data_IF_607011612583
#
_entry.id   IF_607011612583
#
_cell.length_a   1.000
_cell.length_b   1.000
_cell.length_c   1.000
_cell.angle_alpha   90.00
_cell.angle_beta   90.00
_cell.angle_gamma   90.00
#
_symmetry.space_group_name_H-M   'P 1'
#
loop_
_entity.id
_entity.type
_entity.pdbx_description
1 polymer ?
#
# COMPACT_ATOMS: atom_id res chain seq x y z
N UNK A 1 5.14 4.22 16.09
CA UNK A 1 3.52 3.60 16.76
C UNK A 1 2.51 2.82 15.56
N UNK A 2 2.59 1.96 15.16
CA UNK A 2 2.13 1.26 14.26
C UNK A 2 0.22 1.63 14.48
N UNK A 3 -0.72 2.41 13.80
CA UNK A 3 -2.34 2.27 14.64
C UNK A 3 -3.06 1.35 14.19
N UNK A 4 -2.87 0.39 13.13
CA UNK A 4 -3.42 -0.59 12.59
C UNK A 4 -3.24 -2.06 13.41
N UNK A 5 -4.91 -2.23 13.52
CA UNK A 5 -5.28 -3.99 13.97
C UNK A 5 -5.41 -4.56 12.97
N UNK A 6 -4.21 -5.72 13.22
CA UNK A 6 -3.86 -7.02 12.20
C UNK A 6 -5.34 -7.77 11.99
N UNK A 7 -6.07 -8.10 11.33
CA UNK A 7 -7.31 -8.57 11.18
C UNK A 7 -7.13 -10.48 11.24
N UNK A 8 -5.76 -10.55 10.56
CA UNK A 8 -5.07 -11.77 10.17
C UNK A 8 -3.39 -11.81 9.79
N UNK A 9 -3.27 -13.06 9.72
CA UNK A 9 -1.67 -13.59 10.06
C UNK A 9 -1.07 -12.61 8.27
N UNK A 10 -1.95 -12.48 7.29
CA UNK A 10 -1.44 -12.11 6.36
C UNK A 10 -1.09 -10.61 6.28
N UNK A 11 -2.02 -10.10 6.86
CA UNK A 11 -1.76 -8.43 7.47
C UNK A 11 -0.88 -8.21 7.83
N UNK A 12 -0.63 -9.33 8.93
CA UNK A 12 0.33 -8.98 10.01
C UNK A 12 2.19 -9.47 9.00
N UNK A 13 1.85 -9.89 7.89
CA UNK A 13 3.28 -10.50 7.24
C UNK A 13 3.28 -9.68 6.37
N UNK A 14 2.70 -8.70 5.63
CA UNK A 14 2.45 -7.93 4.65
C UNK A 14 3.42 -6.57 5.51
N UNK A 15 2.70 -5.99 6.76
CA UNK A 15 3.15 -5.18 7.85
C UNK A 15 4.52 -5.56 7.74
N UNK A 16 4.74 -6.66 8.38
CA UNK A 16 6.26 -6.67 8.95
C UNK A 16 7.42 -6.37 7.98
N UNK A 17 7.13 -7.42 6.59
CA UNK A 17 7.89 -7.40 5.31
C UNK A 17 8.18 -5.80 5.06
N UNK A 18 7.13 -5.59 4.62
CA UNK A 18 7.20 -4.06 3.91
C UNK A 18 7.93 -3.09 4.63
N UNK A 19 8.01 -3.10 6.13
CA UNK A 19 8.61 -1.74 7.11
C UNK A 19 9.87 -2.30 6.70
N UNK A 20 10.53 -3.81 7.22
CA UNK A 20 11.78 -4.44 6.88
C UNK A 20 12.56 -3.73 5.64
N UNK A 21 12.15 -4.23 4.31
CA UNK A 21 12.50 -3.51 3.10
C UNK A 21 12.31 -2.40 2.98
N UNK A 22 11.37 -1.38 3.63
CA UNK A 22 11.68 0.30 3.36
C UNK A 22 12.94 0.68 4.17
N UNK A 23 12.91 0.21 5.28
CA UNK A 23 13.95 0.29 6.52
C UNK A 23 15.04 0.31 5.90
N UNK A 24 15.52 -1.61 5.12
CA UNK A 24 16.61 -1.63 4.09
C UNK A 24 16.59 -0.88 3.10
N UNK A 25 15.82 0.03 2.42
CA UNK A 25 16.13 0.99 1.46
C UNK A 25 16.54 2.59 1.62
N UNK A 26 16.70 2.65 3.31
CA UNK A 26 17.22 3.47 4.01
C UNK A 26 15.89 4.53 4.12
N UNK A 27 14.71 4.47 3.60
CA UNK A 27 13.78 5.02 4.59
C UNK A 27 13.51 5.40 6.06
N UNK A 28 13.23 6.70 6.32
CA UNK A 28 13.27 7.13 7.99
C UNK A 28 12.04 6.03 8.25
N UNK A 29 12.06 5.53 9.82
CA UNK A 29 11.54 4.95 9.97
C UNK A 29 10.03 5.24 10.34
N UNK A 30 9.36 6.61 10.51
CA UNK A 30 8.11 7.29 10.54
C UNK A 30 7.99 6.93 8.89
N UNK A 31 8.65 7.25 7.91
CA UNK A 31 7.73 6.78 7.06
C UNK A 31 7.52 5.26 6.40
N UNK A 32 8.66 4.76 6.57
CA UNK A 32 8.91 3.23 6.36
C UNK A 32 7.54 2.77 6.88
N UNK A 33 6.86 3.23 8.71
CA UNK A 33 5.72 2.89 9.11
C UNK A 33 4.68 3.35 8.88
N UNK A 34 4.54 4.70 7.96
CA UNK A 34 3.54 4.88 7.05
C UNK A 34 3.12 3.89 5.56
N UNK A 35 4.34 4.00 4.83
CA UNK A 35 4.05 2.66 3.88
C UNK A 35 3.71 1.48 4.13
N UNK A 36 4.02 0.76 5.88
CA UNK A 36 3.75 -0.25 5.79
C UNK A 36 2.34 -0.17 6.73
N UNK A 37 2.09 0.41 6.88
CA UNK A 37 0.82 0.85 7.22
C UNK A 37 -0.60 1.27 6.03
N UNK A 38 0.05 1.77 5.16
CA UNK A 38 -0.48 1.78 3.32
C UNK A 38 -0.76 0.50 3.00
N UNK A 39 0.17 -0.38 2.95
CA UNK A 39 0.40 -1.95 2.36
C UNK A 39 -0.72 -2.56 2.66
N UNK A 40 -1.16 -2.05 4.40
CA UNK A 40 -2.23 -3.17 4.81
C UNK A 40 -3.42 -2.85 4.56
N UNK A 41 -3.86 -1.61 4.23
CA UNK A 41 -5.17 -1.17 4.05
C UNK A 41 -4.91 -1.24 2.40
N UNK A 42 -4.48 -1.31 1.46
CA UNK A 42 -4.16 -1.52 0.28
C UNK A 42 -4.69 -3.05 -0.14
N UNK A 43 -4.07 -4.00 0.92
CA UNK A 43 -4.44 -5.11 1.03
C UNK A 43 -5.78 -5.52 1.40
N UNK A 44 -6.38 -4.61 2.18
CA UNK A 44 -7.69 -4.92 2.56
C UNK A 44 -8.70 -4.50 1.49
N UNK A 45 -8.38 -2.73 0.71
CA UNK A 45 -8.89 -2.68 -0.57
C UNK A 45 -9.40 -3.90 -1.63
N UNK A 46 -8.29 -4.34 -1.62
CA UNK A 46 -8.18 -5.04 -2.88
C UNK A 46 -8.37 -6.39 -2.62
N UNK A 47 -9.66 -6.38 -2.20
CA UNK A 47 -10.63 -7.41 -1.75
C UNK A 47 -10.21 -9.05 -2.97
N UNK A 48 -9.74 -7.88 -4.20
CA UNK A 48 -10.16 -8.94 -5.76
C UNK A 48 -8.67 -9.60 -5.99
N UNK A 49 -7.53 -9.80 -5.34
CA UNK A 49 -6.39 -10.65 -5.67
C UNK A 49 -6.82 -12.01 -5.46
N UNK A 50 -7.17 -12.19 -6.78
CA UNK A 50 -7.82 -14.12 -6.74
C UNK A 50 -6.36 -14.22 -7.01
N UNK A 51 -6.38 -15.52 -6.16
CA UNK A 51 -5.52 -16.73 -6.21
C UNK A 51 -3.76 -16.61 -7.06
N UNK A 52 -3.24 -15.44 -7.48
CA UNK A 52 -1.91 -15.15 -8.06
C UNK A 52 -0.82 -14.69 -7.66
N UNK A 53 -1.01 -15.17 -6.37
CA UNK A 53 0.26 -14.99 -5.56
C UNK A 53 1.16 -13.58 -5.49
N UNK A 54 1.11 -12.24 -6.07
CA UNK A 54 1.88 -11.32 -6.29
C UNK A 54 1.19 -10.26 -5.65
N UNK A 55 0.08 -10.91 -4.57
CA UNK A 55 -0.62 -9.69 -3.62
C UNK A 55 0.40 -8.63 -2.76
N UNK A 56 1.73 -9.64 -2.36
CA UNK A 56 2.54 -8.69 -1.87
C UNK A 56 2.94 -7.42 -2.12
N UNK A 57 4.02 -7.74 -3.35
CA UNK A 57 4.77 -7.32 -4.37
C UNK A 57 3.75 -6.08 -4.76
N UNK A 58 2.54 -6.10 -4.99
CA UNK A 58 1.74 -5.03 -5.26
C UNK A 58 1.54 -4.22 -4.01
N UNK A 59 1.36 -4.72 -2.52
CA UNK A 59 0.90 -3.70 -1.68
C UNK A 59 2.75 -3.05 -1.51
N UNK A 60 3.88 -3.54 -1.84
CA UNK A 60 5.17 -3.24 -1.56
C UNK A 60 5.32 -2.10 -2.97
N UNK A 61 4.99 -2.58 -3.85
CA UNK A 61 5.01 -1.41 -4.88
C UNK A 61 4.21 -0.05 -4.89
N UNK A 62 2.96 0.12 -4.25
CA UNK A 62 2.46 1.17 -3.47
C UNK A 62 2.64 1.53 -2.49
N UNK A 63 2.92 0.63 -1.28
CA UNK A 63 3.94 1.87 -0.49
C UNK A 63 4.97 2.42 -0.80
N UNK A 64 6.18 2.11 -1.89
CA UNK A 64 7.41 2.71 -2.26
C UNK A 64 6.51 3.75 -3.05
N UNK A 65 5.35 3.97 -3.82
CA UNK A 65 4.80 5.20 -4.65
C UNK A 65 4.40 6.12 -3.70
N UNK A 66 3.80 5.77 -2.86
CA UNK A 66 3.39 6.36 -1.32
C UNK A 66 4.80 7.41 -1.11
N UNK A 67 5.88 6.96 -0.65
CA UNK A 67 7.11 7.24 -0.28
C UNK A 67 7.96 8.09 -1.41
N UNK A 68 7.75 7.62 -2.37
CA UNK A 68 9.12 8.70 -3.47
C UNK A 68 8.00 9.79 -3.22
N UNK A 69 9.05 11.14 -3.45
CA UNK A 69 8.80 12.26 -3.60
C UNK A 69 7.65 12.36 -4.70
N UNK A 70 6.58 12.99 -4.14
CA UNK A 70 5.40 13.42 -5.08
C UNK A 70 6.02 14.59 -6.46
N UNK A 71 6.69 13.95 -7.01
CA UNK A 71 6.57 14.82 -7.95
C UNK A 71 4.86 14.81 -8.99
N UNK A 72 4.17 15.24 -9.09
CA UNK A 72 2.60 15.59 -9.52
C UNK A 72 2.14 14.12 -10.20
N UNK A 73 0.96 13.53 -9.26
CA UNK A 73 0.13 13.13 -9.72
C UNK A 73 -0.75 12.86 -8.87
N UNK A 74 -1.57 14.35 -8.28
CA UNK A 74 -2.68 14.47 -7.85
C UNK A 74 -3.77 15.28 -8.60
N UNK A 75 -3.63 14.08 -9.65
CA UNK A 75 -5.11 14.75 -10.75
C UNK A 75 -5.89 13.66 -10.79
N UNK A 76 -6.79 13.88 -9.16
CA UNK A 76 -8.29 12.89 -9.20
C UNK A 76 -8.87 14.25 -9.94
N UNK A 77 -9.28 13.49 -11.27
CA UNK A 77 -10.83 13.94 -11.46
C UNK A 77 -10.67 14.20 -13.16
N UNK A 78 -11.43 13.11 -14.21
CA UNK A 78 -12.92 13.01 -14.31
C UNK A 78 -12.94 11.66 -14.46
N UNK A 79 -14.35 10.94 -13.85
CA UNK A 79 -15.02 10.08 -13.61
C UNK A 79 -15.84 10.36 -14.40
N UNK A 80 -15.86 10.71 -16.06
CA UNK A 80 -17.06 11.03 -17.27
C UNK A 80 -17.95 9.38 -17.21
N UNK A 81 -18.44 9.19 -16.32
CA UNK A 81 -19.89 8.69 -16.20
C UNK A 81 -20.89 9.26 -16.89
N UNK A 82 -20.45 8.86 -18.20
CA UNK A 82 -21.68 9.45 -18.87
C UNK A 82 -22.09 8.03 -19.93
N UNK A 83 -23.53 8.58 -18.73
CA UNK A 83 -24.86 7.36 -18.83
C UNK A 83 -25.27 7.57 -21.00
N UNK A 84 -25.42 6.20 -20.74
CA UNK A 84 -26.65 5.93 -22.40
C UNK A 84 -27.93 6.93 -21.86
N UNK A 85 -28.24 7.72 -22.74
CA UNK A 85 -29.59 8.32 -23.07
C UNK A 85 -30.25 8.49 -25.15
#
# INVERSE_FOLDING_TARGET
MSTIVFRNSQEAFIHKNVLKILLSEGHEEINANRGADFSVEVYRSTASFGRGGKCFEYCLGRARVLLLPAKKSAEKTKRTRSKAA
#
